data_IF_934904373129
#
_entry.id   IF_934904373129
#
_cell.length_a   1.000
_cell.length_b   1.000
_cell.length_c   1.000
_cell.angle_alpha   90.00
_cell.angle_beta   90.00
_cell.angle_gamma   90.00
#
_symmetry.space_group_name_H-M   'P 1'
#
loop_
_entity.id
_entity.type
_entity.pdbx_description
1 polymer ?
#
# COMPACT_ATOMS: atom_id res chain seq x y z
N UNK A 1 -26.48 -44.36 25.81
CA UNK A 1 -26.06 -42.66 25.57
C UNK A 1 -24.61 -42.49 25.79
N UNK A 2 -24.17 -42.74 27.49
CA UNK A 2 -22.61 -42.17 28.14
C UNK A 2 -22.24 -43.21 27.56
N UNK A 3 -22.83 -44.83 26.79
CA UNK A 3 -21.83 -45.44 26.51
C UNK A 3 -21.07 -44.98 25.22
N UNK A 4 -21.80 -44.85 24.82
CA UNK A 4 -21.62 -44.14 22.83
C UNK A 4 -20.55 -42.79 23.26
N UNK A 5 -20.62 -42.29 23.74
CA UNK A 5 -19.74 -40.84 24.50
C UNK A 5 -18.20 -41.41 25.24
N UNK A 6 -18.45 -42.47 25.60
CA UNK A 6 -17.08 -43.19 26.46
C UNK A 6 -16.27 -43.40 25.24
N UNK A 7 -16.88 -44.27 24.20
CA UNK A 7 -16.42 -44.71 23.17
C UNK A 7 -15.86 -43.67 22.14
N UNK A 8 -16.42 -42.95 22.23
CA UNK A 8 -16.10 -41.72 21.12
C UNK A 8 -14.94 -41.20 21.15
N UNK A 9 -15.03 -41.02 22.74
CA UNK A 9 -14.02 -39.81 23.18
C UNK A 9 -12.29 -40.98 23.67
N UNK A 10 -12.79 -42.07 23.63
CA UNK A 10 -11.47 -43.04 23.63
C UNK A 10 -10.63 -42.97 22.41
N UNK A 11 -11.20 -42.50 21.59
CA UNK A 11 -10.59 -42.92 19.98
C UNK A 11 -9.80 -41.36 20.08
N UNK A 12 -9.73 -40.32 20.98
CA UNK A 12 -9.01 -39.55 21.04
C UNK A 12 -8.18 -39.37 22.42
N UNK A 13 -7.95 -40.71 22.95
CA UNK A 13 -6.90 -41.04 24.07
C UNK A 13 -7.78 -40.21 25.53
N UNK A 14 -9.07 -39.81 25.40
CA UNK A 14 -9.59 -39.07 26.77
C UNK A 14 -10.55 -40.46 27.60
N UNK A 15 -10.92 -40.40 28.53
CA UNK A 15 -11.54 -40.96 29.76
C UNK A 15 -12.76 -39.96 30.24
N UNK A 16 -14.16 -40.34 29.92
CA UNK A 16 -14.89 -39.79 30.78
C UNK A 16 -14.89 -39.64 31.92
N UNK A 17 -15.50 -38.88 33.10
CA UNK A 17 -15.30 -38.73 34.33
C UNK A 17 -17.18 -38.65 34.60
N UNK A 18 -17.95 -38.32 33.73
CA UNK A 18 -19.21 -38.27 34.11
C UNK A 18 -19.88 -40.04 34.59
N UNK A 19 -20.35 -39.99 35.49
CA UNK A 19 -20.83 -41.34 36.20
C UNK A 19 -22.54 -41.46 35.84
N UNK A 20 -23.08 -40.69 35.34
CA UNK A 20 -24.60 -40.75 34.50
C UNK A 20 -24.26 -39.45 33.40
N UNK A 21 -25.76 -39.89 32.37
CA UNK A 21 -25.87 -39.66 31.29
C UNK A 21 -26.69 -38.00 31.63
N UNK A 22 -25.67 -37.00 31.73
CA UNK A 22 -26.09 -35.27 32.19
C UNK A 22 -27.05 -34.62 30.03
N UNK A 23 -27.28 -35.19 29.40
CA UNK A 23 -27.93 -35.02 28.19
C UNK A 23 -27.22 -34.33 27.29
N UNK A 24 -27.34 -33.95 25.79
CA UNK A 24 -26.92 -34.23 24.95
C UNK A 24 -26.11 -32.37 24.87
N UNK A 25 -26.75 -31.56 24.97
CA UNK A 25 -26.42 -30.18 25.32
C UNK A 25 -25.61 -29.91 26.37
N UNK A 26 -25.43 -31.08 27.31
CA UNK A 26 -24.77 -31.00 28.84
C UNK A 26 -23.32 -30.77 28.83
N UNK A 27 -22.96 -30.36 29.60
CA UNK A 27 -20.75 -30.46 29.72
C UNK A 27 -20.78 -31.77 30.52
N UNK A 28 -19.89 -32.78 30.05
CA UNK A 28 -19.02 -33.62 30.82
C UNK A 28 -17.84 -33.62 31.12
N UNK A 29 -17.64 -34.07 32.54
CA UNK A 29 -15.87 -34.27 32.76
C UNK A 29 -15.30 -35.16 31.86
N UNK A 30 -14.05 -34.43 31.34
CA UNK A 30 -12.93 -35.67 30.67
C UNK A 30 -11.55 -35.41 31.15
N UNK A 31 -10.89 -36.45 31.06
CA UNK A 31 -9.89 -36.12 30.95
C UNK A 31 -9.14 -36.77 30.56
N UNK A 32 -7.86 -36.11 29.46
CA UNK A 32 -6.88 -36.93 28.53
C UNK A 32 -5.56 -37.59 29.10
N UNK A 33 -4.87 -38.03 27.97
CA UNK A 33 -4.07 -38.85 28.37
C UNK A 33 -2.49 -38.33 29.48
N UNK A 34 -2.59 -36.95 29.52
CA UNK A 34 -1.46 -36.20 30.41
C UNK A 34 -2.65 -36.12 31.65
N UNK A 35 -3.52 -36.71 31.84
CA UNK A 35 -4.21 -36.00 33.00
C UNK A 35 -4.77 -34.62 33.57
N UNK A 36 -4.63 -33.89 32.29
CA UNK A 36 -5.48 -32.59 32.41
C UNK A 36 -7.03 -32.66 32.30
N UNK A 37 -7.81 -32.30 33.09
CA UNK A 37 -8.94 -32.68 33.33
C UNK A 37 -10.04 -31.25 32.89
N UNK A 38 -10.91 -31.40 32.08
CA UNK A 38 -12.05 -30.28 31.29
C UNK A 38 -12.98 -30.90 30.96
N UNK A 39 -14.17 -29.81 30.56
CA UNK A 39 -15.81 -30.00 30.30
C UNK A 39 -16.04 -29.87 29.01
N UNK A 40 -16.88 -30.29 28.16
CA UNK A 40 -16.96 -30.27 26.91
C UNK A 40 -18.22 -30.76 27.00
N UNK A 41 -19.30 -30.05 25.64
CA UNK A 41 -20.39 -30.72 25.61
C UNK A 41 -20.52 -31.75 24.35
N UNK A 42 -21.20 -32.96 24.96
CA UNK A 42 -21.67 -33.96 24.30
C UNK A 42 -21.80 -34.06 22.73
N UNK A 43 -22.99 -33.30 22.36
CA UNK A 43 -23.11 -32.81 21.25
C UNK A 43 -22.05 -32.64 20.14
N UNK A 44 -20.90 -31.96 20.64
CA UNK A 44 -20.00 -31.42 19.70
C UNK A 44 -18.76 -32.56 19.96
N UNK A 45 -18.89 -33.48 20.01
CA UNK A 45 -17.81 -34.80 20.26
C UNK A 45 -18.61 -35.65 19.30
N UNK A 46 -20.35 -35.82 19.81
CA UNK A 46 -21.20 -37.54 18.86
C UNK A 46 -21.65 -36.55 17.80
N UNK A 47 -22.25 -35.59 17.43
CA UNK A 47 -22.87 -35.27 16.12
C UNK A 47 -21.72 -34.20 15.22
N UNK A 48 -21.26 -33.35 15.22
CA UNK A 48 -20.50 -32.51 14.66
C UNK A 48 -19.07 -32.60 13.97
N UNK A 49 -18.86 -32.34 12.71
CA UNK A 49 -17.90 -33.12 12.07
C UNK A 49 -17.22 -31.96 12.09
N UNK A 50 -16.68 -31.24 12.89
CA UNK A 50 -15.25 -30.41 13.47
C UNK A 50 -13.78 -31.08 13.57
N UNK A 51 -13.00 -30.73 13.00
CA UNK A 51 -11.71 -31.42 13.15
C UNK A 51 -11.42 -31.66 14.31
N UNK A 52 -10.73 -33.14 14.17
CA UNK A 52 -10.14 -33.60 15.81
C UNK A 52 -10.03 -32.94 17.02
N UNK A 53 -10.87 -33.05 18.39
CA UNK A 53 -11.30 -32.72 19.48
C UNK A 53 -9.56 -32.83 19.86
N UNK A 54 -9.17 -32.09 20.69
CA UNK A 54 -7.69 -31.80 21.41
C UNK A 54 -7.76 -31.06 22.84
N UNK A 55 -6.86 -31.56 23.58
CA UNK A 55 -7.49 -31.19 25.00
C UNK A 55 -6.47 -29.64 24.89
N UNK A 56 -7.14 -28.87 25.04
CA UNK A 56 -6.51 -27.52 25.28
C UNK A 56 -5.01 -26.88 25.99
N UNK A 57 -4.99 -27.83 26.76
CA UNK A 57 -4.07 -27.92 27.95
C UNK A 57 -2.80 -28.22 27.22
N UNK A 58 -2.83 -29.72 27.19
CA UNK A 58 -2.11 -30.44 26.01
C UNK A 58 -1.36 -29.76 24.79
N UNK A 59 -2.80 -28.65 23.82
CA UNK A 59 -1.97 -28.27 23.23
C UNK A 59 -1.61 -26.77 22.75
N UNK A 60 -1.80 -26.11 24.44
CA UNK A 60 -0.63 -25.10 25.01
C UNK A 60 0.53 -25.55 25.32
N UNK A 61 0.50 -27.10 25.94
CA UNK A 61 2.07 -27.34 26.26
C UNK A 61 2.96 -27.08 24.98
N UNK A 62 2.22 -28.35 23.57
CA UNK A 62 3.37 -28.89 22.98
C UNK A 62 3.20 -27.29 21.89
N UNK A 63 2.63 -26.07 22.36
CA UNK A 63 2.66 -24.99 21.29
C UNK A 63 4.04 -24.09 22.09
N UNK A 64 3.95 -24.30 23.32
CA UNK A 64 4.89 -24.05 24.44
C UNK A 64 6.44 -24.50 24.03
N UNK A 65 6.37 -25.86 24.37
CA UNK A 65 7.68 -26.78 24.18
C UNK A 65 8.05 -26.82 22.51
N UNK A 66 7.17 -26.59 21.62
CA UNK A 66 7.68 -26.23 20.10
C UNK A 66 8.54 -25.03 20.18
N UNK A 67 8.12 -24.09 20.83
CA UNK A 67 8.29 -22.68 20.67
C UNK A 67 9.84 -22.36 21.35
N UNK A 68 9.80 -23.34 22.59
CA UNK A 68 11.28 -23.28 23.33
C UNK A 68 12.28 -23.88 22.43
N UNK A 69 11.63 -25.45 21.92
CA UNK A 69 12.98 -25.89 20.48
C UNK A 69 13.56 -24.98 19.70
N UNK A 70 12.59 -24.71 19.28
CA UNK A 70 12.94 -23.07 18.33
C UNK A 70 13.76 -22.30 18.94
N UNK A 71 13.75 -22.01 20.24
CA UNK A 71 14.87 -20.61 20.46
C UNK A 71 16.13 -21.32 20.71
N UNK A 72 15.86 -22.44 21.43
CA UNK A 72 16.89 -23.30 21.86
C UNK A 72 17.67 -24.06 19.82
N UNK A 73 17.38 -24.20 19.84
CA UNK A 73 17.91 -24.47 18.28
C UNK A 73 18.83 -23.48 17.64
N UNK A 74 18.42 -22.26 17.82
CA UNK A 74 18.94 -21.02 17.40
C UNK A 74 19.70 -20.28 18.37
N UNK A 75 19.89 -20.74 19.66
CA UNK A 75 20.98 -20.35 20.48
C UNK A 75 20.28 -19.53 20.75
N UNK A 76 18.80 -18.95 21.38
CA UNK A 76 18.03 -17.93 22.02
C UNK A 76 18.25 -18.00 23.29
N UNK A 77 18.04 -17.06 23.87
CA UNK A 77 17.59 -17.06 25.71
C UNK A 77 17.06 -16.66 25.73
N UNK A 78 15.66 -16.66 26.52
CA UNK A 78 14.08 -15.90 27.21
C UNK A 78 14.89 -15.13 28.12
N UNK A 79 14.46 -13.76 27.98
CA UNK A 79 14.94 -12.98 28.79
C UNK A 79 13.94 -12.78 30.26
N UNK A 80 12.74 -12.20 29.36
CA UNK A 80 11.93 -12.38 30.47
C UNK A 80 10.63 -13.71 30.75
N UNK A 81 10.54 -13.96 31.94
CA UNK A 81 9.36 -14.54 32.17
C UNK A 81 9.62 -15.61 31.56
N UNK A 82 8.42 -17.29 31.88
CA UNK A 82 7.95 -18.24 31.46
C UNK A 82 6.62 -17.64 30.23
N UNK A 83 6.92 -18.93 29.23
CA UNK A 83 5.71 -18.51 27.68
C UNK A 83 4.43 -18.57 28.22
N UNK A 84 3.85 -17.34 28.15
CA UNK A 84 2.46 -17.16 28.21
C UNK A 84 1.59 -17.60 26.84
N UNK A 85 2.26 -17.44 25.76
CA UNK A 85 1.41 -17.53 24.43
C UNK A 85 1.87 -16.61 23.41
N UNK A 86 1.54 -17.15 22.39
CA UNK A 86 1.64 -17.08 21.05
C UNK A 86 1.67 -15.05 20.63
N UNK A 87 0.78 -14.31 21.33
CA UNK A 87 0.59 -13.20 21.04
C UNK A 87 1.23 -12.12 22.16
N UNK A 88 1.82 -13.11 23.03
CA UNK A 88 2.86 -12.22 23.77
C UNK A 88 4.06 -12.12 23.22
N UNK A 89 4.82 -10.49 24.25
CA UNK A 89 5.58 -9.71 23.46
C UNK A 89 7.13 -10.59 24.87
N UNK A 90 8.28 -10.92 23.83
CA UNK A 90 9.55 -11.44 24.87
C UNK A 90 10.41 -10.74 24.42
N UNK A 91 11.39 -10.99 25.69
CA UNK A 91 12.77 -10.67 25.44
C UNK A 91 13.45 -11.48 25.38
N UNK A 92 14.15 -11.44 23.61
CA UNK A 92 14.92 -12.55 23.73
C UNK A 92 16.37 -12.23 23.28
N UNK A 93 17.52 -12.79 23.62
CA UNK A 93 18.88 -12.65 23.53
C UNK A 93 19.64 -13.62 22.59
N UNK A 94 20.03 -13.46 21.61
CA UNK A 94 20.59 -14.83 20.47
C UNK A 94 22.10 -14.80 21.00
N UNK A 95 22.86 -16.11 20.24
CA UNK A 95 23.85 -16.47 20.41
C UNK A 95 25.04 -15.24 20.29
N UNK A 96 24.62 -14.32 19.29
CA UNK A 96 25.65 -13.26 19.39
C UNK A 96 25.70 -12.11 20.21
N UNK A 97 24.48 -12.21 21.22
CA UNK A 97 24.80 -11.54 22.29
C UNK A 97 23.67 -9.84 21.80
N UNK A 98 22.87 -10.39 21.05
CA UNK A 98 22.09 -9.28 20.86
C UNK A 98 20.30 -9.28 21.34
N UNK A 99 19.78 -8.31 22.25
CA UNK A 99 18.94 -8.67 22.79
C UNK A 99 17.92 -8.02 21.85
N UNK A 100 16.48 -8.38 21.73
CA UNK A 100 15.44 -7.67 20.99
C UNK A 100 14.04 -7.94 21.44
N UNK A 101 13.10 -7.33 21.51
CA UNK A 101 12.04 -7.79 21.87
C UNK A 101 10.38 -7.86 20.94
N UNK A 102 10.01 -9.34 20.86
CA UNK A 102 9.00 -9.64 19.45
C UNK A 102 8.67 -10.44 19.95
N UNK A 103 7.38 -10.32 19.42
CA UNK A 103 5.92 -11.52 19.06
C UNK A 103 6.49 -12.86 19.44
N UNK A 104 5.84 -13.82 20.15
CA UNK A 104 6.10 -14.95 20.23
C UNK A 104 5.16 -15.61 18.78
N UNK A 105 4.78 -15.65 18.37
CA UNK A 105 3.77 -15.78 16.49
C UNK A 105 5.02 -15.43 15.78
N UNK A 106 6.07 -14.39 16.13
CA UNK A 106 7.01 -14.34 14.82
C UNK A 106 7.91 -15.21 14.61
N UNK A 107 8.41 -15.93 16.14
CA UNK A 107 9.38 -16.62 15.84
C UNK A 107 9.14 -17.64 15.93
N UNK A 108 7.79 -18.31 15.88
CA UNK A 108 7.06 -19.66 15.18
C UNK A 108 7.05 -19.59 13.89
N UNK A 109 6.88 -18.52 13.15
CA UNK A 109 6.72 -18.01 11.78
C UNK A 109 8.30 -18.25 11.14
N UNK A 110 9.32 -18.61 12.24
CA UNK A 110 10.67 -18.20 11.25
C UNK A 110 11.21 -16.85 11.53
N UNK A 111 10.73 -15.68 11.80
CA UNK A 111 11.50 -14.69 11.70
C UNK A 111 12.58 -14.62 13.30
N UNK A 112 13.78 -13.84 12.56
CA UNK A 112 15.16 -14.13 13.69
C UNK A 112 15.47 -12.80 14.44
N UNK A 113 16.31 -13.14 15.09
CA UNK A 113 17.09 -11.23 15.25
C UNK A 113 17.34 -11.03 14.10
N UNK A 114 17.41 -9.28 14.51
CA UNK A 114 17.17 -8.29 13.72
C UNK A 114 18.41 -8.11 13.07
N UNK A 115 19.31 -7.73 14.22
CA UNK A 115 20.77 -7.38 14.21
C UNK A 115 21.22 -8.41 13.76
N UNK A 116 21.18 -9.75 13.46
CA UNK A 116 21.93 -10.81 12.92
C UNK A 116 21.63 -11.26 11.52
N UNK A 117 20.27 -10.69 10.89
CA UNK A 117 19.56 -11.21 10.04
C UNK A 117 20.46 -9.61 8.80
N UNK A 118 20.24 -8.10 9.94
CA UNK A 118 21.04 -7.00 9.09
C UNK A 118 22.63 -7.59 8.41
N UNK A 119 23.05 -7.84 10.04
CA UNK A 119 24.67 -8.58 9.48
C UNK A 119 24.95 -9.27 8.30
N UNK A 120 23.94 -10.27 8.05
CA UNK A 120 23.99 -11.54 7.58
C UNK A 120 23.93 -11.12 6.05
N UNK A 121 22.88 -9.76 5.95
CA UNK A 121 22.47 -9.78 4.96
C UNK A 121 23.56 -8.26 4.23
N UNK A 122 24.03 -7.83 5.28
CA UNK A 122 25.11 -7.06 5.01
C UNK A 122 26.22 -7.99 4.20
N UNK A 123 26.82 -9.33 4.76
CA UNK A 123 27.77 -9.80 4.59
C UNK A 123 27.73 -10.73 3.33
N UNK A 124 26.26 -10.91 3.00
CA UNK A 124 25.88 -11.28 1.20
C UNK A 124 25.65 -10.27 0.20
N UNK A 125 26.08 -9.25 0.49
CA UNK A 125 25.86 -8.08 -0.31
C UNK A 125 27.08 -7.65 0.20
N UNK A 126 28.23 -7.64 0.70
CA UNK A 126 29.77 -7.03 0.75
C UNK A 126 30.46 -8.31 -0.07
N UNK A 127 29.70 -9.35 -0.63
CA UNK A 127 30.90 -10.10 -1.54
C UNK A 127 32.01 -9.68 -2.10
N UNK A 128 33.07 -9.91 -1.63
CA UNK A 128 34.12 -9.49 -2.63
C UNK A 128 34.36 -9.16 -3.77
N UNK A 129 32.99 -10.03 -4.59
CA UNK A 129 32.96 -9.84 -6.36
C UNK A 129 31.80 -8.79 -6.41
N UNK A 130 31.77 -7.47 -5.65
CA UNK A 130 31.00 -6.50 -5.95
C UNK A 130 31.55 -5.79 -6.58
N UNK A 131 32.66 -5.22 -6.29
CA UNK A 131 33.98 -4.31 -6.73
C UNK A 131 33.85 -4.97 -8.62
N UNK A 132 34.29 -6.33 -8.37
CA UNK A 132 34.94 -6.73 -9.79
C UNK A 132 33.70 -7.32 -10.71
N UNK A 133 32.01 -7.15 -10.46
CA UNK A 133 31.43 -6.97 -11.27
C UNK A 133 30.87 -5.79 -11.63
N UNK A 134 31.30 -4.54 -10.83
CA UNK A 134 31.42 -3.10 -11.18
C UNK A 134 32.09 -2.89 -12.15
N UNK A 135 33.46 -3.54 -12.11
CA UNK A 135 34.85 -2.85 -13.22
C UNK A 135 34.51 -3.78 -14.32
N UNK A 136 33.35 -5.41 -14.44
CA UNK A 136 33.19 -5.92 -15.51
C UNK A 136 31.68 -5.50 -16.35
N UNK A 137 31.26 -5.09 -15.49
CA UNK A 137 30.01 -3.86 -16.33
C UNK A 137 30.64 -2.96 -16.89
N UNK A 138 31.78 -1.89 -16.53
CA UNK A 138 32.39 -0.98 -16.77
C UNK A 138 32.71 -1.27 -17.89
N UNK A 139 33.87 -2.38 -18.45
CA UNK A 139 34.29 -2.87 -19.45
C UNK A 139 33.47 -3.19 -20.32
N UNK A 140 32.20 -3.68 -20.20
CA UNK A 140 31.21 -4.16 -20.99
C UNK A 140 30.89 -2.99 -21.91
N UNK A 141 31.06 -1.70 -21.38
CA UNK A 141 30.45 -0.50 -21.83
C UNK A 141 31.30 0.68 -22.04
N UNK A 142 32.73 -0.10 -22.66
CA UNK A 142 33.52 0.52 -22.66
C UNK A 142 34.43 1.71 -21.88
N UNK A 143 33.89 1.44 -20.40
CA UNK A 143 34.32 2.45 -19.62
C UNK A 143 34.71 1.64 -18.46
N UNK A 144 34.90 2.46 -17.45
CA UNK A 144 35.78 2.20 -16.02
C UNK A 144 35.42 2.64 -15.21
N UNK A 145 35.84 1.97 -13.71
CA UNK A 145 34.97 1.86 -12.51
C UNK A 145 36.35 2.40 -11.48
N UNK A 146 36.08 4.12 -11.63
CA UNK A 146 37.37 4.25 -10.64
C UNK A 146 37.07 3.81 -8.72
N UNK A 147 36.27 3.87 -8.41
CA UNK A 147 36.17 3.28 -7.10
C UNK A 147 37.03 1.96 -6.49
N UNK A 148 37.63 2.35 -5.62
CA UNK A 148 38.93 1.24 -5.30
C UNK A 148 38.01 0.67 -4.07
N UNK A 149 37.07 0.50 -3.51
CA UNK A 149 36.17 -0.37 -2.72
C UNK A 149 35.03 -0.23 -2.90
N UNK A 150 33.95 -1.56 -2.51
CA UNK A 150 32.85 -2.04 -2.49
C UNK A 150 32.50 -1.72 -0.98
N UNK A 151 31.27 -1.09 -0.77
CA UNK A 151 31.35 -0.67 1.20
C UNK A 151 29.84 -0.76 0.28
N UNK A 152 28.83 -1.01 1.14
CA UNK A 152 27.56 -1.23 0.68
C UNK A 152 26.73 0.47 1.82
N UNK A 153 28.08 0.95 2.68
CA UNK A 153 27.80 2.75 2.69
C UNK A 153 28.36 3.36 1.55
N UNK A 154 28.58 3.42 0.98
CA UNK A 154 29.27 3.93 -0.45
C UNK A 154 27.83 3.56 -1.35
N UNK A 155 27.14 4.43 -1.16
CA UNK A 155 25.76 4.92 -1.80
C UNK A 155 26.19 5.11 -3.62
N UNK A 156 27.54 5.48 -3.56
CA UNK A 156 27.93 6.38 -4.80
C UNK A 156 29.32 5.51 -5.51
N UNK A 157 29.29 5.14 -6.50
CA UNK A 157 30.37 4.33 -6.84
C UNK A 157 30.74 5.45 -8.31
N UNK A 158 32.41 5.72 -8.27
CA UNK A 158 32.61 6.77 -9.52
C UNK A 158 33.33 6.16 -10.66
N UNK A 159 32.48 6.20 -11.95
CA UNK A 159 32.75 6.01 -13.24
C UNK A 159 33.04 7.20 -14.23
N UNK A 160 33.44 6.40 -14.96
CA UNK A 160 34.33 7.17 -16.73
C UNK A 160 33.90 6.43 -17.77
N UNK A 161 33.26 6.92 -19.01
CA UNK A 161 33.07 6.28 -20.20
C UNK A 161 33.87 6.27 -21.29
N UNK A 162 33.61 6.05 -22.00
CA UNK A 162 34.16 5.49 -23.48
C UNK A 162 34.88 7.07 -23.88
N UNK A 163 34.08 8.31 -23.85
CA UNK A 163 33.83 9.41 -23.80
C UNK A 163 34.58 10.65 -22.96
N UNK A 164 35.21 10.12 -22.12
CA UNK A 164 35.51 10.59 -20.98
C UNK A 164 34.47 11.30 -20.01
N UNK A 165 33.61 10.85 -20.08
CA UNK A 165 32.50 11.78 -19.15
C UNK A 165 32.57 10.95 -17.52
N UNK A 166 32.89 11.82 -16.33
CA UNK A 166 32.57 11.41 -15.14
C UNK A 166 32.00 11.16 -14.28
N UNK A 167 30.96 10.49 -13.67
CA UNK A 167 29.87 10.58 -13.38
C UNK A 167 29.92 9.63 -11.62
N UNK A 168 29.08 9.78 -10.67
CA UNK A 168 28.63 8.82 -9.65
C UNK A 168 27.21 8.36 -9.81
N UNK A 169 26.98 6.98 -9.50
CA UNK A 169 25.74 6.28 -9.62
C UNK A 169 26.11 4.98 -8.32
N UNK A 170 24.60 4.49 -7.97
CA UNK A 170 24.20 3.62 -7.19
C UNK A 170 24.81 1.91 -7.98
N UNK A 171 25.41 0.85 -7.36
CA UNK A 171 26.42 0.05 -7.85
C UNK A 171 24.75 -0.77 -8.53
N UNK A 172 23.38 -0.78 -8.18
CA UNK A 172 22.08 -1.18 -9.01
C UNK A 172 21.74 -1.13 -9.86
N UNK A 173 22.27 0.83 -9.67
CA UNK A 173 21.53 1.37 -11.27
C UNK A 173 22.21 1.23 -12.69
N UNK A 174 23.68 0.65 -11.97
CA UNK A 174 24.79 0.23 -13.29
C UNK A 174 24.37 -1.52 -13.30
N UNK A 175 23.92 -2.20 -12.52
CA UNK A 175 23.31 -3.35 -12.86
C UNK A 175 22.32 -3.76 -13.51
N UNK A 176 21.00 -2.82 -13.56
CA UNK A 176 19.89 -2.39 -14.06
C UNK A 176 20.18 -1.90 -15.63
N UNK A 177 21.16 -1.66 -15.35
CA UNK A 177 21.86 -1.29 -17.32
C UNK A 177 22.08 0.02 -17.21
N UNK A 178 21.61 1.30 -16.27
CA UNK A 178 21.86 2.38 -16.50
C UNK A 178 23.61 2.77 -16.48
N UNK A 179 24.28 3.41 -17.98
CA UNK A 179 25.63 4.14 -17.80
C UNK A 179 25.93 5.65 -17.40
N UNK A 180 26.26 5.98 -18.52
CA UNK A 180 26.30 7.73 -18.85
C UNK A 180 25.26 8.78 -19.17
N UNK A 181 24.67 9.19 -18.49
CA UNK A 181 23.56 9.98 -18.56
C UNK A 181 24.06 11.05 -19.93
N UNK A 182 25.00 11.64 -19.66
CA UNK A 182 25.65 12.44 -20.80
C UNK A 182 25.74 11.81 -21.95
N UNK A 183 26.08 10.87 -22.28
CA UNK A 183 26.47 10.28 -23.35
C UNK A 183 24.71 9.25 -23.74
N UNK A 184 23.81 8.84 -23.36
CA UNK A 184 22.66 8.53 -23.54
C UNK A 184 22.23 10.35 -23.57
N UNK A 185 21.75 10.83 -23.42
CA UNK A 185 21.41 12.55 -23.70
C UNK A 185 22.06 12.82 -25.02
N UNK A 186 23.25 12.63 -24.94
CA UNK A 186 23.99 13.15 -26.50
C UNK A 186 22.86 12.31 -27.73
N UNK A 187 23.12 10.84 -27.55
CA UNK A 187 21.87 10.06 -28.39
C UNK A 187 20.73 10.15 -28.43
N UNK A 188 20.17 10.50 -27.46
CA UNK A 188 18.76 11.08 -27.60
C UNK A 188 18.32 12.23 -27.72
N UNK A 189 18.94 13.18 -27.84
CA UNK A 189 18.67 14.76 -28.51
C UNK A 189 19.09 14.88 -30.41
N UNK A 190 19.64 13.66 -30.79
CA UNK A 190 19.33 13.27 -32.05
C UNK A 190 18.87 12.85 -32.66
N UNK A 191 18.08 12.11 -32.04
CA UNK A 191 16.86 11.09 -31.93
C UNK A 191 15.30 12.18 -32.08
N UNK A 192 15.37 13.07 -33.42
CA UNK A 192 14.06 13.29 -33.36
C UNK A 192 13.26 12.38 -33.76
N UNK A 193 11.91 11.95 -33.37
CA UNK A 193 10.58 11.75 -34.20
C UNK A 193 10.70 11.82 -35.47
N UNK A 194 10.67 11.39 -36.40
CA UNK A 194 10.49 11.82 -37.52
C UNK A 194 8.71 11.81 -37.72
N UNK A 195 7.86 11.42 -36.96
CA UNK A 195 6.70 11.42 -37.06
C UNK A 195 5.61 12.22 -36.08
N UNK A 196 6.58 12.37 -34.72
CA UNK A 196 6.73 14.02 -34.21
C UNK A 196 5.60 14.87 -34.31
N UNK A 197 6.08 15.76 -35.72
CA UNK A 197 4.96 16.67 -36.09
C UNK A 197 3.98 16.33 -36.39
N UNK A 198 3.41 14.90 -37.15
CA UNK A 198 2.14 14.70 -37.80
C UNK A 198 1.34 14.00 -36.94
N UNK A 199 1.80 13.96 -35.15
CA UNK A 199 1.09 13.58 -34.29
C UNK A 199 0.95 14.54 -33.89
N UNK A 200 1.63 15.73 -33.70
CA UNK A 200 1.26 16.96 -32.85
C UNK A 200 0.16 17.33 -33.26
N UNK A 201 0.01 17.32 -34.67
CA UNK A 201 -0.89 18.13 -35.75
C UNK A 201 -2.30 17.21 -35.44
N UNK A 202 -2.28 15.91 -35.23
CA UNK A 202 -3.35 15.03 -35.13
C UNK A 202 -4.02 15.47 -33.89
N UNK A 203 -3.49 15.06 -32.91
CA UNK A 203 -3.43 15.48 -31.53
C UNK A 203 -4.40 17.16 -31.28
N UNK A 204 -3.96 18.01 -32.40
CA UNK A 204 -4.67 19.14 -31.99
C UNK A 204 -6.12 18.91 -33.12
N UNK A 205 -5.97 18.18 -33.67
CA UNK A 205 -7.03 17.76 -34.88
C UNK A 205 -8.33 17.44 -33.62
N UNK A 206 -7.65 16.17 -32.97
CA UNK A 206 -8.67 15.72 -32.02
C UNK A 206 -9.16 16.12 -31.31
N UNK A 207 -8.44 17.31 -30.76
CA UNK A 207 -9.35 18.69 -29.26
C UNK A 207 -9.90 19.78 -30.30
N UNK A 208 -10.49 19.63 -31.76
CA UNK A 208 -10.74 20.73 -32.49
C UNK A 208 -9.95 21.91 -33.03
N UNK A 209 -8.77 21.57 -33.13
CA UNK A 209 -8.06 22.89 -33.02
C UNK A 209 -6.87 22.47 -34.23
N UNK A 210 -5.51 23.92 -34.56
CA UNK A 210 -4.89 23.49 -35.52
C UNK A 210 -3.27 23.66 -34.76
N UNK A 211 -2.40 22.82 -34.91
CA UNK A 211 -0.92 22.86 -34.44
C UNK A 211 -0.50 24.22 -35.75
N UNK A 212 0.15 25.14 -35.32
CA UNK A 212 0.85 26.00 -36.38
C UNK A 212 2.32 26.04 -36.61
N UNK A 213 2.32 24.61 -36.14
CA UNK A 213 4.15 24.80 -36.08
C UNK A 213 4.26 24.10 -37.66
N UNK A 214 5.31 23.75 -38.71
CA UNK A 214 6.39 23.64 -39.57
C UNK A 214 7.35 22.77 -39.19
N UNK A 215 7.90 22.17 -38.37
CA UNK A 215 8.87 21.80 -38.20
C UNK A 215 8.80 20.96 -37.14
N UNK A 216 9.31 20.19 -36.32
CA UNK A 216 8.91 19.35 -34.61
C UNK A 216 10.58 19.10 -35.06
N UNK A 217 11.11 19.67 -33.61
CA UNK A 217 12.34 19.93 -32.67
C UNK A 217 12.46 18.71 -31.85
N UNK A 218 11.50 18.24 -31.26
CA UNK A 218 11.85 17.70 -29.86
C UNK A 218 10.17 17.55 -28.90
N UNK A 219 10.26 16.38 -28.18
CA UNK A 219 9.03 16.17 -27.31
C UNK A 219 9.12 17.48 -26.14
N UNK A 220 10.04 18.04 -25.79
CA UNK A 220 9.96 18.84 -24.96
C UNK A 220 9.67 20.40 -25.22
N UNK A 221 9.92 20.73 -26.75
CA UNK A 221 9.72 22.05 -27.29
C UNK A 221 8.23 22.71 -27.25
N UNK A 222 8.55 24.14 -27.76
CA UNK A 222 7.37 24.48 -27.65
C UNK A 222 6.68 24.77 -29.11
N UNK A 223 5.70 24.76 -29.04
CA UNK A 223 4.71 25.08 -30.30
C UNK A 223 3.65 25.64 -30.71
N UNK A 224 3.35 26.63 -31.45
CA UNK A 224 2.00 27.30 -31.70
C UNK A 224 0.92 26.27 -31.85
N UNK A 225 -0.18 26.67 -31.17
CA UNK A 225 -1.62 26.12 -31.32
C UNK A 225 -2.61 27.26 -31.58
N UNK A 226 -3.76 26.85 -32.00
CA UNK A 226 -4.93 27.52 -32.38
C UNK A 226 -6.00 26.29 -32.09
N UNK A 227 -7.30 27.21 -30.99
CA UNK A 227 -8.65 25.85 -30.75
C UNK A 227 -9.57 25.93 -31.58
N UNK A 228 -10.48 26.02 -32.25
CA UNK A 228 -11.94 26.27 -32.78
C UNK A 228 -12.37 27.47 -32.53
N UNK A 229 -12.15 27.92 -31.09
CA UNK A 229 -12.96 29.01 -30.78
C UNK A 229 -12.17 30.53 -31.18
N UNK A 230 -10.64 30.08 -31.53
CA UNK A 230 -9.49 30.94 -32.07
C UNK A 230 -8.66 31.43 -31.08
N UNK A 231 -8.56 31.15 -30.14
CA UNK A 231 -7.49 31.15 -29.01
C UNK A 231 -6.30 30.58 -29.45
N UNK A 232 -4.79 31.44 -29.29
CA UNK A 232 -3.98 30.93 -29.67
C UNK A 232 -2.91 30.64 -28.40
N UNK A 233 -2.14 30.00 -28.36
CA UNK A 233 -1.21 29.50 -27.12
C UNK A 233 -0.05 28.79 -27.80
N UNK A 234 1.22 28.93 -26.66
CA UNK A 234 2.17 28.15 -27.21
C UNK A 234 2.32 26.98 -25.92
N UNK A 235 2.41 25.45 -26.52
CA UNK A 235 2.87 25.00 -25.13
C UNK A 235 3.42 23.52 -26.01
N UNK A 236 3.97 22.79 -24.42
CA UNK A 236 5.22 21.77 -25.06
C UNK A 236 4.11 20.48 -25.42
N UNK A 237 5.11 20.06 -26.69
CA UNK A 237 4.55 18.93 -27.13
C UNK A 237 4.06 17.52 -26.31
N UNK A 238 4.60 17.35 -25.58
CA UNK A 238 4.55 16.10 -24.73
C UNK A 238 3.22 16.96 -23.42
N UNK A 239 2.99 17.91 -23.54
CA UNK A 239 1.84 18.51 -22.24
C UNK A 239 0.44 18.07 -23.38
N UNK A 240 0.71 18.20 -25.01
CA UNK A 240 -1.00 18.31 -25.46
C UNK A 240 -0.49 16.74 -25.83
N UNK A 241 -0.03 15.90 -25.73
CA UNK A 241 -0.17 14.55 -25.84
C UNK A 241 -0.52 14.02 -24.66
N UNK A 242 -0.47 14.76 -23.15
CA UNK A 242 -0.67 14.19 -22.45
C UNK A 242 -2.28 14.78 -22.13
N UNK A 243 -2.78 15.44 -23.06
CA UNK A 243 -4.05 15.64 -22.96
C UNK A 243 -4.64 16.98 -22.18
N UNK A 244 -3.18 17.75 -22.35
CA UNK A 244 -3.38 19.28 -21.62
C UNK A 244 -3.81 20.16 -23.29
N UNK A 245 -4.66 21.34 -23.07
CA UNK A 245 -5.20 22.01 -24.25
C UNK A 245 -5.29 22.99 -24.03
N UNK A 246 -6.56 24.26 -24.56
CA UNK A 246 -6.66 25.71 -24.53
C UNK A 246 -6.81 25.73 -23.00
N UNK A 247 -6.22 26.52 -22.10
CA UNK A 247 -6.68 27.23 -21.27
C UNK A 247 -8.02 27.86 -21.11
N UNK A 248 -7.50 28.76 -22.14
CA UNK A 248 -8.98 29.70 -21.85
C UNK A 248 -10.10 28.84 -22.33
N UNK A 249 -10.44 28.13 -23.35
CA UNK A 249 -11.81 27.36 -23.07
C UNK A 249 -11.87 27.01 -21.90
N UNK A 250 -11.13 26.14 -21.61
CA UNK A 250 -11.09 25.27 -19.68
C UNK A 250 -11.82 26.20 -18.89
N UNK A 251 -10.83 27.52 -18.65
CA UNK A 251 -11.60 28.27 -17.49
C UNK A 251 -13.21 28.60 -18.45
N UNK A 252 -13.55 28.88 -19.44
CA UNK A 252 -14.66 29.23 -19.94
C UNK A 252 -15.62 28.02 -19.37
N UNK A 253 -15.67 26.87 -19.68
CA UNK A 253 -16.11 25.68 -19.52
C UNK A 253 -16.35 25.76 -17.85
N UNK A 254 -15.45 26.08 -17.22
CA UNK A 254 -15.66 26.63 -15.64
C UNK A 254 -16.33 27.51 -15.03
N UNK A 255 -16.42 28.55 -15.87
CA UNK A 255 -17.34 29.54 -15.57
C UNK A 255 -18.98 29.10 -15.08
N UNK A 256 -19.17 28.58 -14.03
CA UNK A 256 -20.81 28.40 -13.77
C UNK A 256 -21.31 29.53 -14.02
N UNK A 257 -22.99 29.34 -13.86
CA UNK A 257 -23.71 30.56 -14.11
C UNK A 257 -24.37 29.99 -12.77
N UNK A 258 -25.87 31.41 -12.53
CA UNK A 258 -26.70 31.25 -11.69
C UNK A 258 -27.45 29.64 -12.16
N UNK A 259 -27.78 29.94 -13.35
CA UNK A 259 -28.47 28.47 -13.73
C UNK A 259 -28.03 27.65 -13.08
N UNK A 260 -26.77 27.15 -13.26
CA UNK A 260 -25.74 25.62 -13.12
C UNK A 260 -26.14 25.78 -11.31
N UNK A 261 -26.42 26.63 -10.59
CA UNK A 261 -26.78 26.50 -9.07
C UNK A 261 -27.74 26.22 -8.40
N UNK A 262 -28.71 26.98 -9.16
CA UNK A 262 -29.83 26.13 -9.26
C UNK A 262 -30.37 24.39 -9.76
N UNK A 263 -29.73 24.25 -10.50
CA UNK A 263 -29.74 22.77 -11.22
C UNK A 263 -29.04 21.92 -9.72
N UNK A 264 -27.83 22.51 -9.67
CA UNK A 264 -27.02 22.03 -8.21
C UNK A 264 -28.55 22.24 -6.80
N UNK A 265 -28.60 22.75 -6.63
CA UNK A 265 -30.08 23.19 -5.54
C UNK A 265 -30.73 21.84 -5.98
N UNK A 266 -31.64 21.74 -7.55
CA UNK A 266 -32.75 21.02 -7.87
C UNK A 266 -32.13 19.29 -7.50
N UNK A 267 -31.13 19.27 -7.75
CA UNK A 267 -30.28 17.98 -7.87
C UNK A 267 -30.53 17.20 -6.39
N UNK A 268 -30.39 18.47 -5.46
CA UNK A 268 -30.27 17.69 -3.64
C UNK A 268 -32.22 18.31 -3.45
N UNK A 269 -33.06 18.17 -3.87
CA UNK A 269 -34.27 18.19 -3.69
C UNK A 269 -34.54 19.58 -2.72
N UNK A 270 -33.18 20.99 -3.25
CA UNK A 270 -33.47 22.24 -2.85
C UNK A 270 -33.80 23.62 -3.64
N UNK A 271 -33.46 24.66 -3.25
CA UNK A 271 -33.79 25.70 -4.07
C UNK A 271 -32.81 26.59 -4.10
N UNK A 272 -31.71 26.94 -5.03
CA UNK A 272 -31.11 28.43 -4.60
C UNK A 272 -31.80 30.03 -5.57
N UNK A 273 -31.88 30.70 -3.83
CA UNK A 273 -32.89 31.78 -3.66
C UNK A 273 -31.90 33.20 -4.13
N UNK A 274 -30.86 32.87 -4.42
CA UNK A 274 -30.07 34.25 -4.71
C UNK A 274 -30.57 34.08 -6.42
N UNK A 275 -30.72 35.28 -7.16
CA UNK A 275 -30.44 35.95 -8.35
C UNK A 275 -29.47 36.01 -9.09
N UNK A 276 -28.29 36.15 -8.73
CA UNK A 276 -26.80 36.16 -8.93
C UNK A 276 -25.78 35.46 -8.70
N UNK A 277 -24.86 34.96 -9.38
CA UNK A 277 -23.51 34.28 -9.36
C UNK A 277 -22.05 34.98 -9.47
N UNK A 278 -21.53 35.35 -8.11
CA UNK A 278 -20.60 36.05 -8.57
C UNK A 278 -19.04 35.63 -8.32
N UNK A 279 -19.46 34.32 -8.39
CA UNK A 279 -18.47 33.39 -8.69
C UNK A 279 -18.05 32.12 -6.80
N UNK A 280 -17.30 30.75 -7.30
CA UNK A 280 -17.84 30.02 -5.94
C UNK A 280 -17.23 30.11 -5.28
N UNK A 281 -16.32 31.03 -4.09
CA UNK A 281 -16.42 31.85 -3.09
C UNK A 281 -17.09 32.60 -2.47
N UNK A 282 -18.23 32.84 -3.37
CA UNK A 282 -19.13 34.07 -3.08
C UNK A 282 -20.56 33.38 -2.02
N UNK A 283 -20.99 33.20 -0.80
CA UNK A 283 -21.85 33.14 -0.43
C UNK A 283 -23.18 33.16 -1.18
N UNK A 284 -23.79 32.37 -1.63
CA UNK A 284 -25.61 32.02 -2.21
C UNK A 284 -26.25 31.61 -0.92
N UNK A 285 -27.66 32.06 -1.14
CA UNK A 285 -28.93 31.43 -0.41
C UNK A 285 -29.88 30.30 -0.90
N UNK A 286 -29.22 29.54 -0.06
CA UNK A 286 -30.18 28.01 -0.28
C UNK A 286 -30.98 27.67 0.54
N UNK A 287 -32.06 26.79 0.18
CA UNK A 287 -33.03 25.84 0.54
C UNK A 287 -33.06 24.92 0.42
N UNK A 288 -33.61 23.58 1.73
CA UNK A 288 -33.30 22.58 1.23
C UNK A 288 -35.01 21.91 1.45
N UNK A 289 -34.99 20.55 1.01
CA UNK A 289 -36.58 20.36 0.72
C UNK A 289 -37.42 19.97 2.26
N UNK A 290 -36.65 20.74 3.17
CA UNK A 290 -37.90 20.69 4.95
C UNK A 290 -37.84 22.66 4.91
N UNK A 291 -37.36 23.25 3.68
CA UNK A 291 -37.90 24.61 4.24
C UNK A 291 -36.43 25.17 4.52
N UNK A 292 -35.72 25.25 5.18
CA UNK A 292 -34.56 25.56 5.87
C UNK A 292 -33.72 26.56 4.74
N UNK A 293 -33.66 27.82 5.07
CA UNK A 293 -33.01 28.80 4.98
C UNK A 293 -31.36 29.07 5.16
N UNK A 294 -30.42 28.70 4.58
CA UNK A 294 -29.18 28.93 4.91
C UNK A 294 -28.08 29.73 3.86
N UNK A 295 -27.01 30.40 3.85
CA UNK A 295 -26.13 31.11 3.04
C UNK A 295 -24.71 29.66 2.93
N UNK A 296 -24.30 29.51 1.98
CA UNK A 296 -23.61 28.82 1.78
C UNK A 296 -22.57 28.98 0.54
N UNK A 297 -21.13 28.97 0.42
CA UNK A 297 -20.23 29.16 -0.64
C UNK A 297 -20.84 27.90 -1.21
N UNK A 298 -20.61 28.01 -2.58
CA UNK A 298 -21.00 26.90 -4.25
C UNK A 298 -20.29 25.89 -3.65
N UNK A 299 -18.91 25.99 -3.46
CA UNK A 299 -17.57 24.95 -3.65
C UNK A 299 -17.93 24.39 -2.65
N UNK A 300 -18.84 24.55 -1.43
CA UNK A 300 -19.00 23.34 -0.05
C UNK A 300 -20.19 22.80 -0.68
N UNK A 301 -21.10 23.38 -1.08
CA UNK A 301 -22.68 22.33 -1.81
C UNK A 301 -21.85 21.98 -2.89
N UNK A 302 -21.13 22.13 -3.59
CA UNK A 302 -20.66 20.94 -4.71
C UNK A 302 -19.04 19.68 -3.93
N UNK A 303 -18.87 19.80 -3.01
CA UNK A 303 -17.48 19.16 -2.00
C UNK A 303 -19.00 18.56 -1.40
N UNK A 304 -20.29 18.38 -1.33
CA UNK A 304 -21.51 17.59 -0.64
C UNK A 304 -21.79 17.86 0.65
N UNK A 305 -21.58 19.41 1.44
CA UNK A 305 -22.40 19.88 2.15
C UNK A 305 -23.15 20.15 1.79
N UNK A 306 -24.84 20.13 2.39
CA UNK A 306 -25.94 20.46 2.48
C UNK A 306 -26.67 21.50 3.35
N UNK A 307 -28.16 21.34 3.95
CA UNK A 307 -28.39 21.83 4.86
C UNK A 307 -27.68 21.14 6.22
N UNK A 308 -27.43 22.58 7.22
CA UNK A 308 -26.67 22.35 8.17
C UNK A 308 -28.08 21.90 9.38
N UNK A 309 -29.11 22.33 9.45
CA UNK A 309 -30.23 21.81 10.11
C UNK A 309 -30.29 20.70 10.13
N UNK A 310 -30.63 19.62 8.83
CA UNK A 310 -31.11 18.83 8.43
C UNK A 310 -29.67 17.80 9.04
N UNK A 311 -28.59 18.02 8.80
CA UNK A 311 -27.10 17.18 9.43
C UNK A 311 -27.19 16.91 10.64
N UNK A 312 -27.72 18.10 11.50
CA UNK A 312 -27.75 18.12 12.99
C UNK A 312 -28.69 16.81 13.34
N UNK A 313 -29.94 17.26 12.87
CA UNK A 313 -31.38 16.38 13.14
C UNK A 313 -31.11 14.93 12.71
N UNK A 314 -30.12 14.17 11.35
CA UNK A 314 -29.75 13.36 10.93
C UNK A 314 -29.07 12.81 11.73
N UNK A 315 -28.23 13.54 12.86
CA UNK A 315 -26.95 13.24 13.89
C UNK A 315 -27.82 12.80 15.25
N UNK A 316 -28.80 13.66 15.86
CA UNK A 316 -29.44 13.38 17.18
C UNK A 316 -29.84 11.85 16.59
N UNK A 317 -30.64 11.58 15.45
CA UNK A 317 -31.14 10.35 15.25
C UNK A 317 -30.74 9.25 15.17
N UNK A 318 -29.15 9.20 14.73
CA UNK A 318 -28.44 8.45 15.22
C UNK A 318 -27.79 7.48 16.21
N UNK A 319 -28.30 8.37 17.52
CA UNK A 319 -27.61 8.13 18.94
C UNK A 319 -28.57 7.39 19.85
N UNK A 320 -29.63 7.67 19.19
CA UNK A 320 -30.98 6.93 19.89
C UNK A 320 -31.51 5.50 19.77
N UNK A 321 -30.50 5.01 18.68
CA UNK A 321 -30.95 3.73 17.59
C UNK A 321 -29.85 3.30 17.79
#
# INVERSE_FOLDING_TARGET
MLERLRQCVAKYGWQCLASEWLGVNSRHPFACARGHVFERVALTLLYRNGGAPVCISCQQEDIRDRWLAKLAERGGTLLNGPFIGLFARYEIRCAAGHEWSVEGRKISEGRWCPSCAHGDATRRSCCADGLARLHAKAQERDGKCLSAHYTIESRLYRFECAKGHRWEARANDIFRGTWCGRCAKLTSSRQVDPNGLARLQAAAREKGGVCLADAYVGSAEKYPFRCAVGHEWMAIASRIWLGHWCRQCAGLKLRQTIDDMRALATARGGLCLSTEYQGRRTKLTWQCHRGHVWESRPINISAGTWCPQCAITNRTRRRDN
#
